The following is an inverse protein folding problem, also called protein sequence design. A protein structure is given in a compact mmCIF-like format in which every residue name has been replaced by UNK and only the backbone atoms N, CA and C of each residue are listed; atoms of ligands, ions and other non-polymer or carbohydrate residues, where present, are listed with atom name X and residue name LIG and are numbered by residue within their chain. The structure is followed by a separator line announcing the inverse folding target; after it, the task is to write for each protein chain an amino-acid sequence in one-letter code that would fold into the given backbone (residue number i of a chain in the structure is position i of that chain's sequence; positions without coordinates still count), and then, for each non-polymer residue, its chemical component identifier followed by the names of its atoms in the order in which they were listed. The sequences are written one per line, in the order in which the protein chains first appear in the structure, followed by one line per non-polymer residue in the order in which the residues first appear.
data_IF_693602141530
#
_entry.id   IF_693602141530
#
_cell.length_a   1.000
_cell.length_b   1.000
_cell.length_c   1.000
_cell.angle_alpha   90.00
_cell.angle_beta   90.00
_cell.angle_gamma   90.00
#
_symmetry.space_group_name_H-M   'P 1'
#
loop_
_entity.id
_entity.type
_entity.pdbx_description
1 polymer ?
#
# COMPACT_ATOMS: atom_id res chain seq x y z
N UNK A 1 22.70 10.60 -3.99
CA UNK A 1 22.12 9.39 -3.03
C UNK A 1 21.58 8.45 -3.50
N UNK A 2 21.94 6.86 -4.03
CA UNK A 2 20.91 6.02 -4.27
C UNK A 2 19.26 6.24 -3.39
N UNK A 3 18.06 6.08 -4.15
CA UNK A 3 16.87 6.21 -3.24
C UNK A 3 17.12 4.32 -2.31
N UNK A 4 16.28 4.92 -0.99
CA UNK A 4 15.98 3.64 -0.26
C UNK A 4 14.75 2.66 -0.78
N UNK A 5 14.40 1.72 -0.80
CA UNK A 5 13.65 0.83 -1.28
C UNK A 5 12.26 1.25 -0.82
N UNK A 6 12.01 2.07 0.04
CA UNK A 6 10.74 2.75 0.37
C UNK A 6 10.73 4.09 -0.33
N UNK A 7 12.02 4.74 -0.92
CA UNK A 7 11.35 5.92 -1.88
C UNK A 7 10.93 5.21 -3.36
N UNK A 8 11.81 4.42 -3.48
CA UNK A 8 11.49 3.55 -5.01
C UNK A 8 10.27 2.42 -5.02
N UNK A 9 9.54 2.06 -3.73
CA UNK A 9 8.61 1.33 -4.08
C UNK A 9 7.39 2.67 -4.20
N UNK A 10 7.63 3.91 -3.50
CA UNK A 10 6.44 5.21 -3.74
C UNK A 10 6.69 5.44 -4.96
N UNK A 11 7.99 5.46 -5.55
CA UNK A 11 7.92 6.33 -7.35
C UNK A 11 7.40 4.80 -8.19
N UNK A 12 7.30 3.70 -8.02
CA UNK A 12 6.63 2.73 -8.60
C UNK A 12 4.86 2.77 -8.06
N UNK A 13 4.76 3.49 -6.90
CA UNK A 13 3.22 2.93 -6.45
C UNK A 13 2.60 4.65 -7.76
N UNK A 14 3.63 5.45 -7.38
CA UNK A 14 2.84 7.41 -8.42
C UNK A 14 3.13 6.65 -9.91
N UNK A 15 3.74 6.01 -10.46
CA UNK A 15 3.45 5.73 -11.57
C UNK A 15 2.16 4.33 -12.32
N UNK A 16 1.43 3.85 -11.15
CA UNK A 16 0.21 3.24 -10.95
C UNK A 16 -0.79 4.34 -11.02
N UNK A 17 -0.94 5.74 -10.65
CA UNK A 17 -1.79 6.29 -10.52
C UNK A 17 -3.03 6.29 -11.78
N UNK A 18 -4.56 6.14 -11.52
CA UNK A 18 -5.35 5.98 -12.93
C UNK A 18 -5.72 4.64 -13.25
N UNK A 19 -4.95 3.43 -12.76
CA UNK A 19 -5.08 2.12 -12.59
C UNK A 19 -6.31 1.35 -12.15
N UNK A 20 -7.24 1.30 -12.93
CA UNK A 20 -8.84 0.95 -12.45
C UNK A 20 -8.84 -0.46 -13.17
N UNK A 21 -9.95 -1.11 -12.04
CA UNK A 21 -10.63 -2.32 -12.23
C UNK A 21 -11.42 -1.88 -13.96
N UNK A 22 -11.41 -3.08 -14.72
CA UNK A 22 -11.72 -3.76 -15.77
C UNK A 22 -12.16 -5.15 -16.01
N UNK A 23 -13.92 -4.97 -15.65
CA UNK A 23 -15.02 -4.06 -15.55
C UNK A 23 -15.01 -3.24 -14.15
N UNK A 24 -15.36 -2.25 -14.02
CA UNK A 24 -14.96 -1.51 -12.65
C UNK A 24 -16.02 -2.36 -11.66
N UNK A 25 -15.49 -2.29 -10.40
CA UNK A 25 -15.79 -3.17 -9.18
C UNK A 25 -16.14 -4.09 -9.30
N UNK A 26 -15.13 -5.20 -10.33
CA UNK A 26 -15.04 -6.75 -10.15
C UNK A 26 -13.15 -6.80 -9.49
N UNK A 27 -13.08 -6.24 -9.00
CA UNK A 27 -11.31 -6.64 -8.10
C UNK A 27 -10.67 -7.61 -9.61
N UNK A 28 -10.43 -6.89 -11.21
CA UNK A 28 -9.94 -7.44 -11.71
C UNK A 28 -9.73 -6.58 -13.18
N UNK A 29 -9.17 -6.75 -13.50
CA UNK A 29 -8.33 -5.79 -14.51
C UNK A 29 -6.81 -6.33 -15.59
N UNK A 30 -5.90 -5.66 -16.17
CA UNK A 30 -4.75 -6.52 -16.75
C UNK A 30 -3.57 -5.99 -15.54
N UNK A 31 -3.78 -5.08 -15.07
CA UNK A 31 -3.01 -4.55 -14.06
C UNK A 31 -3.67 -5.01 -12.56
N UNK A 32 -4.68 -4.82 -11.83
CA UNK A 32 -4.98 -5.40 -10.60
C UNK A 32 -4.55 -6.81 -10.96
N UNK A 33 -5.09 -7.90 -11.62
CA UNK A 33 -4.69 -9.16 -11.92
C UNK A 33 -2.84 -9.72 -11.31
N UNK A 34 -2.57 -9.19 -11.81
CA UNK A 34 -0.62 -8.44 -12.06
C UNK A 34 -0.45 -8.53 -10.65
N UNK A 35 -1.39 -7.52 -9.68
CA UNK A 35 -1.09 -6.86 -8.68
C UNK A 35 -1.55 -8.72 -7.65
N UNK A 36 -2.87 -9.14 -7.81
CA UNK A 36 -3.07 -10.07 -7.43
C UNK A 36 -2.26 -11.08 -7.16
N UNK A 37 -1.61 -11.29 -8.47
CA UNK A 37 -0.82 -12.72 -9.08
C UNK A 37 0.62 -12.56 -8.23
N UNK A 38 1.11 -11.36 -7.89
CA UNK A 38 2.44 -11.40 -7.16
C UNK A 38 2.37 -11.64 -5.94
N UNK A 39 1.06 -11.80 -4.87
CA UNK A 39 0.75 -12.26 -3.67
C UNK A 39 0.03 -14.12 -3.82
N UNK A 40 -0.08 -14.58 -5.01
CA UNK A 40 -0.27 -16.23 -5.34
C UNK A 40 -2.15 -15.94 -5.60
N UNK A 41 -2.61 -14.47 -5.33
CA UNK A 41 -3.95 -14.71 -5.74
C UNK A 41 -4.70 -14.32 -6.94
N UNK A 42 -5.74 -14.95 -7.26
CA UNK A 42 -6.02 -14.65 -9.03
C UNK A 42 -7.47 -13.41 -8.49
N UNK A 43 -8.29 -12.91 -9.41
CA UNK A 43 -9.08 -11.82 -9.63
C UNK A 43 -10.13 -12.44 -8.76
N UNK A 44 -10.90 -10.66 -8.41
CA UNK A 44 -12.06 -10.78 -7.26
C UNK A 44 -11.83 -10.97 -5.71
N UNK A 45 -10.60 -10.56 -5.75
CA UNK A 45 -10.05 -10.06 -4.03
C UNK A 45 -9.63 -8.40 -4.21
N UNK A 46 -9.78 -8.07 -3.03
CA UNK A 46 -9.48 -6.78 -2.86
C UNK A 46 -7.94 -6.54 -2.70
N UNK A 47 -7.13 -5.84 -3.11
CA UNK A 47 -5.83 -5.87 -3.87
C UNK A 47 -4.90 -4.86 -3.38
N UNK A 48 -5.41 -4.38 -2.26
CA UNK A 48 -4.73 -2.95 -1.76
C UNK A 48 -3.48 -3.02 -1.33
N UNK A 49 -3.46 -4.56 -0.91
CA UNK A 49 -1.97 -5.06 -0.22
C UNK A 49 -1.51 -5.63 -0.94
N UNK A 50 -2.12 -6.23 -1.79
CA UNK A 50 -1.43 -6.91 -3.23
C UNK A 50 -0.77 -6.02 -4.31
N UNK A 51 -1.37 -4.53 -4.01
CA UNK A 51 -0.66 -3.36 -4.77
C UNK A 51 0.92 -2.92 -4.08
N UNK A 52 0.46 -3.15 -2.87
CA UNK A 52 1.65 -2.36 -1.89
C UNK A 52 2.64 -3.86 -2.13
N UNK A 53 2.37 -4.89 -1.82
CA UNK A 53 3.46 -5.90 -2.21
C UNK A 53 4.04 -6.25 -3.41
N UNK A 54 3.29 -5.74 -4.61
CA UNK A 54 4.15 -5.49 -6.03
C UNK A 54 4.68 -4.44 -5.95
N UNK A 55 4.34 -3.49 -5.47
CA UNK A 55 5.31 -1.72 -5.38
C UNK A 55 6.64 -2.18 -5.37
N UNK A 56 6.83 -2.57 -3.73
CA UNK A 56 7.82 -3.32 -3.40
C UNK A 56 8.74 -4.51 -3.83
N UNK A 57 8.37 -5.36 -4.52
CA UNK A 57 8.55 -6.74 -4.82
C UNK A 57 9.28 -6.34 -6.34
N UNK A 58 8.86 -4.89 -7.11
CA UNK A 58 9.31 -4.17 -8.37
C UNK A 58 10.78 -3.96 -7.92
N UNK A 59 10.78 -2.63 -6.90
CA UNK A 59 11.59 -1.81 -6.48
C UNK A 59 12.82 -2.79 -6.05
N UNK A 60 12.66 -3.90 -5.12
CA UNK A 60 13.73 -4.78 -5.01
C UNK A 60 13.91 -5.57 -5.57
N UNK A 61 13.33 -6.17 -6.97
CA UNK A 61 13.86 -6.34 -8.04
C UNK A 61 15.07 -5.58 -9.07
N UNK A 62 14.26 -4.40 -8.74
CA UNK A 62 15.01 -3.16 -9.37
C UNK A 62 16.70 -3.15 -8.96
N UNK A 63 16.81 -3.43 -7.34
CA UNK A 63 17.81 -3.02 -6.49
C UNK A 63 18.56 -4.18 -6.23
N UNK A 64 18.09 -5.23 -6.63
CA UNK A 64 18.56 -6.63 -6.15
C UNK A 64 18.92 -6.90 -5.43
N UNK A 65 17.48 -6.74 -4.44
CA UNK A 65 17.05 -7.19 -3.27
C UNK A 65 16.27 -7.94 -3.00
N UNK A 66 16.18 -8.67 -1.35
CA UNK A 66 14.92 -9.49 -1.49
C UNK A 66 13.99 -8.32 -0.89
N UNK A 67 12.57 -8.36 -1.26
CA UNK A 67 11.24 -8.00 -0.76
C UNK A 67 11.25 -8.64 0.56
N UNK A 68 10.93 -7.30 1.26
CA UNK A 68 11.01 -7.80 3.23
C UNK A 68 9.79 -8.03 3.96
N UNK A 69 8.56 -7.54 3.02
CA UNK A 69 7.36 -7.58 2.94
C UNK A 69 6.80 -9.33 2.90
N UNK A 70 5.83 -9.54 3.85
CA UNK A 70 5.14 -10.98 3.64
C UNK A 70 4.40 -10.86 2.56
N UNK A 71 4.63 -11.75 2.15
CA UNK A 71 3.52 -12.08 0.71
C UNK A 71 2.19 -12.62 1.38
N UNK A 72 1.29 -11.46 1.03
CA UNK A 72 -0.33 -11.85 1.65
C UNK A 72 -0.76 -10.57 1.28
N UNK A 73 -2.04 -10.95 1.30
CA UNK A 73 -3.21 -9.54 0.69
C UNK A 73 -3.54 -9.32 2.09
N UNK A 74 -3.21 -9.69 3.11
CA UNK A 74 -4.23 -9.61 4.51
C UNK A 74 -3.18 -8.66 5.05
N UNK A 75 -3.70 -7.44 5.21
CA UNK A 75 -3.49 -5.68 5.74
C UNK A 75 -3.13 -6.48 7.07
N UNK A 76 -3.94 -6.83 7.99
CA UNK A 76 -3.56 -6.69 9.70
C UNK A 76 -2.69 -8.16 9.37
N UNK A 77 -2.83 -8.89 8.83
CA UNK A 77 -1.40 -10.31 9.08
C UNK A 77 -0.12 -9.76 8.71
N UNK A 78 0.02 -8.45 7.69
CA UNK A 78 1.22 -7.82 7.35
C UNK A 78 1.56 -6.97 8.48
N UNK A 79 0.43 -6.42 8.60
CA UNK A 79 1.00 -5.58 10.48
C UNK A 79 1.48 -6.18 11.24
N UNK A 80 0.85 -7.18 11.40
CA UNK A 80 1.28 -8.66 12.94
C UNK A 80 2.68 -9.18 13.06
N UNK A 81 2.88 -9.93 11.72
CA UNK A 81 3.96 -10.72 11.65
C UNK A 81 5.72 -9.74 10.25
N UNK A 82 5.29 -8.97 10.13
CA UNK A 82 6.37 -8.40 9.35
C UNK A 82 7.26 -7.97 10.29
N UNK A 83 8.87 -8.28 9.77
CA UNK A 83 9.92 -7.73 10.64
C UNK A 83 10.47 -6.73 10.60
N UNK A 84 9.59 -5.85 9.40
CA UNK A 84 9.98 -4.54 8.95
C UNK A 84 9.81 -3.79 10.35
N UNK A 85 10.43 -2.33 10.31
CA UNK A 85 10.11 -1.46 11.41
C UNK A 85 8.61 -0.87 11.75
N UNK A 86 8.09 -1.19 12.55
CA UNK A 86 7.16 -0.23 12.84
C UNK A 86 6.53 1.02 13.50
N UNK A 87 5.77 1.42 12.87
CA UNK A 87 5.84 3.31 13.40
C UNK A 87 5.05 3.38 14.01
N UNK A 88 4.69 3.84 14.97
CA UNK A 88 3.31 4.26 15.84
C UNK A 88 2.86 5.39 15.14
N UNK A 89 1.49 5.75 15.60
CA UNK A 89 1.25 7.11 14.91
C UNK A 89 1.13 7.98 15.81
N UNK A 90 1.40 8.12 16.40
CA UNK A 90 1.98 9.21 17.49
C UNK A 90 3.16 9.57 17.21
N UNK A 91 4.28 9.05 16.81
CA UNK A 91 6.04 9.20 16.04
C UNK A 91 5.96 10.28 15.09
N UNK A 92 7.09 10.92 15.48
CA UNK A 92 7.39 11.99 14.20
C UNK A 92 8.16 11.51 12.82
N UNK A 93 8.29 10.18 13.06
CA UNK A 93 9.42 9.67 12.20
C UNK A 93 8.36 8.69 10.76
N UNK A 94 7.37 9.02 10.85
CA UNK A 94 6.77 9.38 9.89
C UNK A 94 6.99 9.69 8.47
N UNK A 95 7.29 9.40 7.04
CA UNK A 95 8.25 9.66 6.03
C UNK A 95 7.37 9.07 4.78
N UNK A 96 7.67 10.17 3.89
CA UNK A 96 7.24 9.54 2.48
C UNK A 96 8.12 7.95 2.50
N UNK A 97 7.62 6.99 1.60
CA UNK A 97 7.64 5.72 1.78
C UNK A 97 7.58 4.97 2.66
N UNK A 98 6.92 5.20 3.35
CA UNK A 98 6.09 4.43 4.82
C UNK A 98 4.77 4.16 4.27
N UNK A 99 4.53 2.65 4.46
CA UNK A 99 3.50 1.83 4.30
C UNK A 99 2.67 2.03 5.26
N UNK A 100 1.60 2.69 5.12
CA UNK A 100 0.69 2.79 6.17
C UNK A 100 -0.56 1.63 6.81
N UNK A 101 -1.03 1.68 7.26
CA UNK A 101 -1.75 0.66 7.99
C UNK A 101 -3.11 1.50 8.87
N UNK A 102 -4.28 1.14 8.27
CA UNK A 102 -5.33 1.18 8.39
C UNK A 102 -6.72 -0.27 9.09
N UNK A 103 -6.80 0.00 10.39
CA UNK A 103 -7.66 -1.05 10.64
C UNK A 103 -8.92 -0.98 11.29
N UNK A 104 -10.08 -1.61 10.84
CA UNK A 104 -11.47 -1.27 10.84
C UNK A 104 -12.14 -3.14 11.62
N UNK A 105 -13.05 -2.09 11.87
CA UNK A 105 -14.04 -3.67 12.39
C UNK A 105 -13.88 -5.06 11.63
N UNK A 106 -14.07 -6.54 12.66
CA UNK A 106 -14.08 -7.36 11.93
C UNK A 106 -12.96 -7.82 11.07
N UNK A 107 -11.84 -7.49 11.35
CA UNK A 107 -10.64 -7.77 10.75
C UNK A 107 -9.92 -7.36 9.63
N UNK A 108 -10.65 -6.44 9.13
CA UNK A 108 -10.94 -5.79 7.78
C UNK A 108 -9.27 -4.83 7.94
N UNK A 109 -8.47 -4.38 7.13
CA UNK A 109 -7.93 -2.84 6.90
C UNK A 109 -7.31 -2.48 5.61
N UNK A 110 -7.01 -1.69 5.59
CA UNK A 110 -6.55 -0.94 4.18
C UNK A 110 -4.80 -0.45 4.16
N UNK A 111 -4.50 -0.18 3.30
CA UNK A 111 -2.93 0.26 3.42
C UNK A 111 -2.54 0.89 2.34
N UNK A 112 -1.52 1.13 1.74
CA UNK A 112 -0.85 2.26 0.68
C UNK A 112 0.57 2.71 1.38
N UNK A 113 0.89 3.80 0.29
CA UNK A 113 2.10 4.48 0.59
C UNK A 113 1.84 6.02 1.08
N UNK A 114 2.20 6.36 1.88
CA UNK A 114 2.63 7.96 2.41
C UNK A 114 3.38 8.36 1.19
N UNK A 115 3.12 9.75 0.56
CA UNK A 115 3.69 10.16 -0.22
C UNK A 115 4.05 11.46 -0.18
N UNK A 116 3.39 12.52 1.18
CA UNK A 116 3.61 13.24 1.49
C UNK A 116 3.84 13.40 3.37
N UNK A 117 4.06 13.83 4.34
CA UNK A 117 3.70 14.16 5.67
C UNK A 117 3.04 15.74 5.46
N UNK A 118 2.12 16.43 6.17
CA UNK A 118 1.69 17.79 6.29
C UNK A 118 0.95 17.70 7.58
N UNK A 119 1.82 17.93 8.49
CA UNK A 119 1.62 18.11 10.18
C UNK A 119 0.68 16.83 10.72
N UNK A 120 -0.58 16.92 10.91
CA UNK A 120 -1.60 15.50 11.13
C UNK A 120 -1.80 15.02 9.76
N UNK A 121 -1.60 15.18 9.21
CA UNK A 121 -2.14 14.62 7.75
C UNK A 121 -1.00 14.40 7.09
N UNK A 122 -1.54 13.16 6.02
CA UNK A 122 -0.51 12.73 4.87
C UNK A 122 -1.32 12.10 3.92
N UNK A 123 -0.70 12.86 2.49
CA UNK A 123 -0.76 12.45 1.53
C UNK A 123 -0.46 11.08 1.06
N UNK A 124 -1.14 10.04 0.44
CA UNK A 124 -1.44 8.78 -0.07
C UNK A 124 -1.73 8.49 -1.21
N UNK A 125 -0.58 7.67 -1.96
CA UNK A 125 -1.13 6.48 -2.67
C UNK A 125 -1.27 5.37 -2.66
N UNK A 126 -2.58 4.95 -2.91
CA UNK A 126 -3.17 3.55 -2.80
C UNK A 126 -3.97 2.84 -3.83
N UNK A 127 -4.31 1.30 -3.55
CA UNK A 127 -4.73 0.50 -4.69
C UNK A 127 -5.61 0.01 -4.18
N UNK A 128 -6.86 0.00 -4.79
CA UNK A 128 -8.17 -0.58 -4.27
C UNK A 128 -9.14 0.33 -3.52
N UNK A 129 -8.92 1.76 -3.89
CA UNK A 129 -9.57 3.04 -3.51
C UNK A 129 -10.50 3.68 -4.74
N UNK A 130 -11.09 4.97 -3.88
CA UNK A 130 -11.40 5.31 -5.10
C UNK A 130 -11.70 6.96 -4.15
N UNK A 131 -11.81 7.95 -5.20
CA UNK A 131 -12.11 9.89 -4.56
C UNK A 131 -13.04 9.79 -3.99
N UNK A 132 -14.26 9.03 -4.36
CA UNK A 132 -15.79 9.10 -3.83
C UNK A 132 -15.57 8.45 -1.77
N UNK A 133 -14.62 8.09 -1.52
CA UNK A 133 -14.57 7.65 0.00
C UNK A 133 -15.16 6.68 0.25
N UNK A 134 -15.85 5.52 -0.90
CA UNK A 134 -16.46 4.47 -0.14
C UNK A 134 -15.41 3.40 -0.04
N UNK A 135 -16.23 2.44 0.46
CA UNK A 135 -15.56 1.08 1.15
C UNK A 135 -15.20 0.23 -0.63
N UNK A 136 -15.67 0.51 -1.23
CA UNK A 136 -15.27 -0.62 -2.35
C UNK A 136 -14.73 0.30 -3.90
N UNK A 137 -13.50 0.46 -3.29
CA UNK A 137 -12.35 1.28 -3.89
C UNK A 137 -11.95 0.28 -5.39
N UNK A 138 -12.06 1.03 -6.38
CA UNK A 138 -11.74 0.20 -7.62
C UNK A 138 -10.67 0.86 -8.82
N UNK A 139 -9.58 2.20 -8.22
CA UNK A 139 -8.23 2.37 -8.76
C UNK A 139 -7.57 2.50 -7.94
N UNK A 140 -5.96 3.11 -8.64
CA UNK A 140 -5.34 3.41 -7.87
C UNK A 140 -5.21 5.08 -7.78
N UNK A 141 -5.14 5.57 -6.74
CA UNK A 141 -5.81 7.05 -6.49
C UNK A 141 -5.00 7.76 -5.20
N UNK A 142 -4.77 8.77 -5.24
CA UNK A 142 -4.28 9.74 -4.09
C UNK A 142 -5.56 10.29 -3.10
N UNK A 143 -5.19 10.05 -1.80
CA UNK A 143 -5.85 10.81 -0.39
C UNK A 143 -5.05 11.14 0.17
N UNK A 144 -6.04 12.71 0.77
CA UNK A 144 -5.31 12.85 2.06
C UNK A 144 -6.05 12.15 3.15
N UNK A 145 -5.02 11.95 4.24
CA UNK A 145 -5.83 10.94 5.37
C UNK A 145 -5.08 12.03 6.90
N UNK A 146 -5.55 11.13 7.96
CA UNK A 146 -5.39 12.05 8.71
C UNK A 146 -4.58 10.58 9.71
N UNK A 147 -3.56 10.81 10.55
CA UNK A 147 -2.27 9.96 10.94
C UNK A 147 -3.09 9.52 12.32
N UNK A 148 -4.24 10.40 13.27
CA UNK A 148 -5.02 9.38 14.01
C UNK A 148 -5.81 8.12 13.76
N UNK A 149 -5.98 8.55 12.43
CA UNK A 149 -7.25 7.24 11.43
C UNK A 149 -6.41 5.84 11.20
N UNK A 150 -5.01 5.67 11.90
CA UNK A 150 -4.20 4.71 11.47
C UNK A 150 -3.88 3.91 11.90
N UNK A 151 -3.46 2.96 12.25
CA UNK A 151 -3.02 1.79 13.38
C UNK A 151 -1.83 2.28 13.22
N UNK A 152 -0.77 1.99 12.25
CA UNK A 152 0.82 2.72 12.75
C UNK A 152 1.43 2.73 10.89
N UNK A 153 2.50 2.68 10.88
CA UNK A 153 2.99 2.66 9.55
C UNK A 153 4.50 1.77 9.83
N UNK A 154 4.76 0.87 8.68
CA UNK A 154 5.84 0.02 8.42
C UNK A 154 6.54 1.07 7.25
N UNK A 155 8.06 1.23 8.19
CA UNK A 155 9.36 1.31 7.48
C UNK A 155 10.03 0.50 6.57
N UNK A 156 10.30 0.69 6.14
CA UNK A 156 11.03 -0.53 4.81
C UNK A 156 12.69 -0.31 5.11
N UNK A 157 13.81 -1.31 5.78
CA UNK A 157 14.55 -0.98 5.55
C UNK A 157 15.82 -1.10 4.35
#
# INVERSE_FOLDING_TARGET
MEPTLSQRSLCIAASQEGVSERPKNSNSGPEVNQYLKSIGLGPGYSWCMAFVYWCVNKAAAEMSIKNPLIKTGGVLRQWNETSCRKIPKTSRAVKPGDIFIMEFSKGRGHTGFVAKVEGSLVHTIEGNTNDDGSREGYEVAKRVRTISGMKGFIQLT
#
